data_IF_955571288499
#
_entry.id   IF_955571288499
#
_cell.length_a   1.000
_cell.length_b   1.000
_cell.length_c   1.000
_cell.angle_alpha   90.00
_cell.angle_beta   90.00
_cell.angle_gamma   90.00
#
_symmetry.space_group_name_H-M   'P 1'
#
loop_
_entity.id
_entity.type
_entity.pdbx_description
1 polymer ?
#
# COMPACT_ATOMS: atom_id res chain seq x y z
N UNK A 1 -22.05 6.37 28.90
CA UNK A 1 -21.33 5.88 28.09
C UNK A 1 -20.58 4.72 28.01
N UNK A 2 -20.30 3.93 27.40
CA UNK A 2 -19.72 2.36 27.92
C UNK A 2 -18.52 2.44 29.27
N UNK A 3 -19.10 1.66 30.13
CA UNK A 3 -18.29 1.63 31.15
C UNK A 3 -16.88 0.52 31.19
N UNK A 4 -16.00 1.10 31.06
CA UNK A 4 -14.42 0.29 30.52
C UNK A 4 -13.86 -0.14 31.82
N UNK A 5 -13.27 -1.22 32.63
CA UNK A 5 -13.12 -1.57 33.51
C UNK A 5 -11.62 -1.28 34.18
N UNK A 6 -10.62 -1.02 32.33
CA UNK A 6 -9.54 -0.25 32.75
C UNK A 6 -9.26 -0.13 31.73
N UNK A 7 -8.09 0.90 31.32
CA UNK A 7 -7.61 1.49 29.89
C UNK A 7 -7.19 0.35 28.88
N UNK A 8 -6.98 -0.77 29.52
CA UNK A 8 -6.54 -2.09 28.70
C UNK A 8 -7.59 -2.82 28.10
N UNK A 9 -8.70 -2.47 28.94
CA UNK A 9 -10.12 -2.95 28.27
C UNK A 9 -10.42 -2.16 27.39
N UNK A 10 -10.67 -0.64 27.39
CA UNK A 10 -11.06 0.15 26.46
C UNK A 10 -10.03 -0.55 25.28
N UNK A 11 -8.58 -0.52 25.33
CA UNK A 11 -7.93 -0.64 24.28
C UNK A 11 -8.15 -2.14 23.73
N UNK A 12 -8.09 -2.97 24.07
CA UNK A 12 -9.11 -4.55 23.94
C UNK A 12 -9.88 -4.24 22.93
N UNK A 13 -11.26 -3.84 23.66
CA UNK A 13 -12.34 -3.82 22.97
C UNK A 13 -12.40 -2.87 21.72
N UNK A 14 -11.65 -1.58 21.71
CA UNK A 14 -11.49 -0.65 20.86
C UNK A 14 -10.91 -1.26 19.62
N UNK A 15 -9.83 -1.99 19.54
CA UNK A 15 -9.40 -2.64 18.87
C UNK A 15 -7.94 -1.67 18.75
N UNK A 16 -7.46 -1.04 20.00
CA UNK A 16 -6.29 0.44 19.85
C UNK A 16 -5.35 -0.53 20.82
N UNK A 17 -4.09 0.24 20.12
CA UNK A 17 -2.53 -0.91 20.64
C UNK A 17 -2.50 0.30 21.87
N UNK A 18 -1.47 -0.13 23.35
CA UNK A 18 -1.65 0.56 24.49
C UNK A 18 -0.70 1.26 24.13
N UNK A 19 0.88 1.02 23.56
CA UNK A 19 2.05 1.55 23.54
C UNK A 19 1.91 1.65 22.28
N UNK A 20 3.36 2.77 21.48
CA UNK A 20 4.02 3.06 20.86
C UNK A 20 5.08 1.68 19.94
N UNK A 21 4.83 1.20 19.00
CA UNK A 21 5.46 0.29 17.82
C UNK A 21 6.86 1.07 17.57
N UNK A 22 8.13 0.81 18.43
CA UNK A 22 9.41 1.19 18.40
C UNK A 22 10.06 1.10 16.92
N UNK A 23 9.58 -0.52 16.14
CA UNK A 23 10.10 -0.72 15.23
C UNK A 23 9.47 -0.16 13.97
N UNK A 24 8.58 0.51 14.32
CA UNK A 24 7.50 0.91 12.91
C UNK A 24 7.69 2.22 13.09
N UNK A 25 8.26 3.19 14.36
CA UNK A 25 8.61 4.76 14.27
C UNK A 25 10.60 4.17 13.80
N UNK A 26 11.05 3.58 14.18
CA UNK A 26 12.53 3.46 13.60
C UNK A 26 12.37 3.10 11.79
N UNK A 27 11.76 1.95 11.24
CA UNK A 27 11.77 1.99 10.27
C UNK A 27 11.05 3.62 9.53
N UNK A 28 9.97 3.89 9.84
CA UNK A 28 9.87 5.72 9.41
C UNK A 28 10.86 5.98 9.38
N UNK A 29 11.44 6.78 10.51
CA UNK A 29 12.87 7.27 10.29
C UNK A 29 13.80 6.91 9.52
N UNK A 30 13.93 5.52 9.06
CA UNK A 30 15.39 5.31 8.46
C UNK A 30 14.81 5.44 7.23
N UNK A 31 13.72 4.88 6.73
CA UNK A 31 13.29 4.75 5.09
C UNK A 31 12.32 5.52 4.40
N UNK A 32 11.94 6.30 5.32
CA UNK A 32 10.48 7.55 4.91
C UNK A 32 11.83 8.79 4.97
N UNK A 33 10.92 9.19 3.58
CA UNK A 33 11.36 11.26 3.47
C UNK A 33 10.14 11.67 3.66
N UNK A 34 10.17 12.90 3.75
CA UNK A 34 8.93 13.49 4.01
C UNK A 34 8.27 13.65 5.43
N UNK A 35 8.42 13.15 5.89
CA UNK A 35 7.93 13.29 7.01
C UNK A 35 7.43 14.57 7.37
N UNK A 36 6.70 14.70 8.27
CA UNK A 36 6.40 16.10 8.66
C UNK A 36 7.11 16.67 9.71
N UNK A 37 8.08 16.54 9.90
CA UNK A 37 8.89 16.40 11.29
C UNK A 37 9.71 18.13 11.07
N UNK A 38 9.48 19.02 11.66
CA UNK A 38 10.51 19.67 12.58
C UNK A 38 10.90 19.37 14.07
N UNK A 39 12.15 19.07 14.21
CA UNK A 39 12.48 18.88 15.42
C UNK A 39 12.16 19.50 16.82
N UNK A 40 11.89 21.01 16.32
CA UNK A 40 11.49 21.56 17.36
C UNK A 40 9.79 21.61 17.68
N UNK A 41 8.79 20.92 17.20
CA UNK A 41 7.58 21.00 17.79
C UNK A 41 7.59 19.56 18.59
N UNK A 42 7.50 18.79 19.50
CA UNK A 42 7.72 17.42 20.05
C UNK A 42 6.25 17.13 20.54
N UNK A 43 5.35 17.99 19.98
CA UNK A 43 3.75 17.71 20.23
C UNK A 43 3.30 17.01 18.86
N UNK A 44 3.80 18.13 17.68
CA UNK A 44 3.38 16.87 16.57
C UNK A 44 4.20 15.74 15.98
N UNK A 45 5.49 15.56 16.94
CA UNK A 45 6.20 13.99 17.09
C UNK A 45 5.52 13.05 17.22
N UNK A 46 4.94 13.93 19.00
CA UNK A 46 4.33 12.30 19.74
C UNK A 46 2.84 11.96 19.22
N UNK A 47 2.10 12.87 18.23
CA UNK A 47 1.10 12.88 17.86
C UNK A 47 1.05 11.70 16.64
N UNK A 48 1.83 11.61 15.69
CA UNK A 48 2.74 10.80 14.62
C UNK A 48 3.09 9.85 14.89
N UNK A 49 4.06 9.47 15.93
CA UNK A 49 4.30 8.13 16.36
C UNK A 49 3.15 7.42 17.18
N UNK A 50 2.03 8.03 17.42
CA UNK A 50 1.18 7.13 18.04
C UNK A 50 0.22 6.94 16.52
N UNK A 51 0.13 7.58 15.81
CA UNK A 51 -0.53 7.52 14.77
C UNK A 51 0.10 6.18 14.01
N UNK A 52 0.86 5.88 13.78
CA UNK A 52 1.88 4.76 12.64
C UNK A 52 1.80 3.61 14.09
N UNK A 53 1.89 3.53 14.82
CA UNK A 53 1.59 2.24 16.16
C UNK A 53 0.70 2.12 16.32
N UNK A 54 -0.44 2.38 15.46
CA UNK A 54 -1.65 2.16 15.93
C UNK A 54 -2.37 2.26 17.23
N UNK A 55 -1.85 2.98 17.92
CA UNK A 55 -2.41 4.24 19.27
C UNK A 55 -3.46 4.59 18.51
N UNK A 56 -4.78 5.46 19.58
CA UNK A 56 -5.31 6.48 19.25
C UNK A 56 -4.26 8.13 19.16
N UNK A 57 -4.77 8.49 18.15
CA UNK A 57 -3.99 9.81 17.48
C UNK A 57 -5.25 10.57 17.31
N UNK A 58 -4.85 11.98 17.31
CA UNK A 58 -5.43 13.29 16.89
C UNK A 58 -5.51 13.29 15.17
N UNK A 59 -6.51 12.90 14.84
CA UNK A 59 -6.25 13.62 13.10
C UNK A 59 -6.28 14.72 12.71
N UNK A 60 -7.37 15.35 13.58
CA UNK A 60 -7.25 16.83 13.47
C UNK A 60 -5.94 17.67 13.89
N UNK A 61 -4.77 16.90 14.21
CA UNK A 61 -4.21 18.12 14.55
C UNK A 61 -3.51 18.59 13.72
N UNK A 62 -3.32 20.07 13.44
CA UNK A 62 -3.18 20.88 12.27
C UNK A 62 -1.96 20.30 11.46
N UNK A 63 -1.19 19.72 12.27
CA UNK A 63 0.42 19.31 10.46
C UNK A 63 -0.39 18.00 9.90
N UNK A 64 -0.97 17.24 10.61
CA UNK A 64 -1.21 16.26 9.71
C UNK A 64 -2.62 16.51 9.15
N UNK A 65 -3.57 17.34 9.32
CA UNK A 65 -4.73 17.95 8.66
C UNK A 65 -3.96 18.72 6.95
N UNK A 66 -2.56 19.68 7.68
CA UNK A 66 -2.22 20.38 6.51
C UNK A 66 -1.14 19.50 5.24
N UNK A 67 -0.70 18.09 6.22
CA UNK A 67 -0.37 17.59 5.31
C UNK A 67 -1.16 16.60 3.99
N UNK A 68 -2.43 16.22 4.56
CA UNK A 68 -3.34 15.41 3.88
C UNK A 68 -3.75 16.81 3.36
N UNK A 69 -4.03 17.93 3.32
CA UNK A 69 -5.07 18.94 1.91
C UNK A 69 -3.40 19.24 1.35
N UNK A 70 -1.76 19.11 1.82
CA UNK A 70 -1.30 19.70 0.49
C UNK A 70 -1.08 18.39 -1.04
N UNK A 71 -1.08 17.40 0.31
CA UNK A 71 -0.69 15.91 -1.17
C UNK A 71 -2.01 16.26 -2.21
N UNK A 72 -3.23 16.44 -1.80
CA UNK A 72 -4.06 17.17 -3.25
C UNK A 72 -3.29 17.01 -4.29
N UNK A 73 -2.91 18.57 -3.65
CA UNK A 73 -2.17 19.33 -5.00
C UNK A 73 -0.59 18.60 -5.65
N UNK A 74 -0.58 18.06 -4.90
CA UNK A 74 0.70 16.82 -5.51
C UNK A 74 -0.22 16.04 -6.50
N UNK A 75 -1.13 15.18 -5.93
CA UNK A 75 -2.02 14.17 -6.77
C UNK A 75 -2.38 14.41 -8.15
N UNK A 76 -3.06 16.03 -8.16
CA UNK A 76 -3.37 16.84 -9.07
C UNK A 76 -2.21 16.90 -9.92
N UNK A 77 -1.12 17.52 -9.73
CA UNK A 77 0.23 17.76 -10.35
C UNK A 77 0.34 16.38 -11.18
N UNK A 78 0.58 15.32 -10.62
CA UNK A 78 1.01 13.70 -11.03
C UNK A 78 -0.33 13.55 -11.96
N UNK A 79 -0.97 14.22 -12.07
CA UNK A 79 -2.23 13.74 -13.23
C UNK A 79 -2.11 14.70 -14.40
N UNK A 80 -1.20 15.78 -13.97
CA UNK A 80 -1.10 16.63 -15.05
C UNK A 80 -0.13 16.61 -16.35
N UNK A 81 0.78 15.08 -16.17
CA UNK A 81 1.84 14.92 -16.59
C UNK A 81 1.31 14.33 -17.93
N UNK A 82 1.85 15.17 -19.14
CA UNK A 82 1.11 14.96 -20.79
C UNK A 82 2.18 13.83 -21.55
N UNK A 83 2.31 13.05 -22.37
CA UNK A 83 3.02 11.86 -22.76
C UNK A 83 3.87 12.95 -23.75
N UNK A 84 3.12 14.00 -24.42
CA UNK A 84 3.19 14.50 -25.68
C UNK A 84 4.31 15.51 -25.49
N UNK A 85 4.27 15.98 -23.96
CA UNK A 85 5.37 16.90 -23.57
C UNK A 85 6.84 16.36 -23.16
N UNK A 86 7.24 14.86 -23.70
CA UNK A 86 8.16 14.12 -23.55
C UNK A 86 8.69 13.60 -24.92
N UNK A 87 9.87 13.03 -24.95
CA UNK A 87 10.41 12.88 -26.21
C UNK A 87 10.78 11.27 -25.98
N UNK A 88 10.22 10.40 -25.23
CA UNK A 88 9.81 8.92 -24.73
C UNK A 88 9.47 8.75 -24.04
N UNK A 89 9.11 7.07 -23.96
CA UNK A 89 8.25 6.45 -22.91
C UNK A 89 8.87 6.61 -21.40
N UNK A 90 10.32 6.51 -21.62
CA UNK A 90 11.25 6.08 -20.40
C UNK A 90 11.09 7.81 -19.90
N UNK A 91 11.75 8.94 -20.95
CA UNK A 91 11.45 10.22 -20.10
C UNK A 91 10.25 10.58 -19.75
N UNK A 92 9.15 10.00 -20.34
CA UNK A 92 8.17 10.18 -19.35
C UNK A 92 7.73 9.70 -17.87
N UNK A 93 8.04 7.93 -17.72
CA UNK A 93 8.19 7.36 -16.79
C UNK A 93 9.13 7.42 -15.44
N UNK A 94 10.21 8.42 -16.11
CA UNK A 94 11.41 8.61 -15.17
C UNK A 94 10.79 9.74 -14.16
N UNK A 95 10.47 11.26 -15.11
CA UNK A 95 9.90 12.12 -15.03
C UNK A 95 8.33 11.97 -13.80
N UNK A 96 7.44 11.41 -14.01
CA UNK A 96 6.53 10.89 -13.04
C UNK A 96 7.14 10.53 -11.92
N UNK A 97 8.18 9.15 -12.43
CA UNK A 97 8.44 8.87 -10.72
C UNK A 97 9.41 9.93 -10.23
N UNK A 98 10.32 10.29 -10.56
CA UNK A 98 10.83 11.63 -10.13
C UNK A 98 10.39 12.69 -9.27
N UNK A 99 8.83 12.57 -9.41
CA UNK A 99 7.85 13.83 -9.18
C UNK A 99 7.40 13.12 -8.04
N UNK A 100 6.42 11.41 -7.64
CA UNK A 100 6.66 11.05 -6.65
C UNK A 100 7.41 10.60 -5.85
N UNK A 101 8.99 10.64 -6.27
CA UNK A 101 9.87 10.72 -4.99
C UNK A 101 9.57 11.79 -4.22
N UNK A 102 8.79 13.21 -4.40
CA UNK A 102 8.58 14.33 -3.74
C UNK A 102 7.68 14.46 -2.39
N UNK A 103 7.10 13.60 -2.32
CA UNK A 103 5.78 13.58 -1.95
C UNK A 103 5.36 11.96 -0.90
N UNK A 104 5.62 11.02 -1.60
CA UNK A 104 5.66 9.26 -1.61
C UNK A 104 7.60 9.44 -0.63
N UNK A 105 7.14 8.14 0.87
CA UNK A 105 7.65 7.81 1.37
C UNK A 105 9.36 7.51 1.33
N UNK A 106 8.85 6.58 0.29
CA UNK A 106 9.64 5.60 -0.55
C UNK A 106 9.43 5.35 -1.86
N UNK A 107 9.91 5.36 -2.90
CA UNK A 107 10.21 5.42 -4.60
C UNK A 107 10.84 4.37 -4.90
N UNK A 108 11.17 3.26 -4.90
CA UNK A 108 12.03 2.96 -6.19
C UNK A 108 12.37 2.81 -7.02
N UNK A 109 13.18 2.38 -8.25
CA UNK A 109 13.83 2.80 -9.35
C UNK A 109 12.41 1.23 -10.09
N UNK A 110 11.89 1.27 -11.65
CA UNK A 110 11.02 1.53 -12.15
C UNK A 110 9.31 1.62 -11.63
N UNK A 111 9.52 2.11 -10.58
CA UNK A 111 7.85 2.39 -10.27
C UNK A 111 7.36 3.32 -11.34
N UNK A 112 6.22 3.05 -11.79
CA UNK A 112 4.94 3.61 -12.32
C UNK A 112 3.83 3.52 -11.99
N UNK A 113 2.69 4.56 -11.90
CA UNK A 113 1.46 4.14 -11.34
C UNK A 113 0.96 4.96 -12.39
N UNK A 114 0.05 4.46 -12.70
CA UNK A 114 -1.34 5.14 -13.89
C UNK A 114 -2.56 5.92 -12.59
N UNK A 115 -2.38 6.98 -13.34
CA UNK A 115 -3.17 8.06 -12.89
C UNK A 115 -4.86 7.78 -13.34
N UNK A 116 -5.89 8.15 -11.94
CA UNK A 116 -5.49 8.59 -10.83
C UNK A 116 -4.98 7.43 -9.94
N UNK A 117 -4.26 8.29 -8.61
CA UNK A 117 -4.18 7.76 -7.22
C UNK A 117 -4.25 8.07 -6.29
N UNK A 118 -4.66 7.96 -5.29
CA UNK A 118 -5.26 8.29 -4.02
C UNK A 118 -4.12 7.55 -3.08
N UNK A 119 -4.17 9.07 -1.77
CA UNK A 119 -3.52 9.01 -0.64
C UNK A 119 -3.65 9.96 0.38
N UNK A 120 -4.03 9.56 2.18
CA UNK A 120 -4.08 10.11 2.74
C UNK A 120 -2.45 11.26 2.71
N UNK A 121 -1.39 10.52 3.16
CA UNK A 121 -0.17 11.60 3.60
C UNK A 121 0.94 11.10 2.31
N UNK A 122 1.05 9.79 1.81
CA UNK A 122 2.19 9.65 0.62
C UNK A 122 3.17 8.85 1.79
N UNK A 123 3.79 9.95 2.60
CA UNK A 123 4.84 9.92 3.06
C UNK A 123 4.57 8.57 3.84
N UNK A 124 3.84 7.96 4.18
CA UNK A 124 3.68 6.71 5.21
C UNK A 124 3.78 5.42 4.03
N UNK A 125 4.13 5.80 2.75
CA UNK A 125 4.08 4.35 1.81
C UNK A 125 5.87 4.64 1.54
N UNK A 126 5.86 3.14 1.13
CA UNK A 126 7.58 2.46 1.35
C UNK A 126 6.84 2.02 0.05
N UNK A 127 7.60 1.76 -1.30
CA UNK A 127 7.63 0.98 -2.80
C UNK A 127 8.79 0.56 -2.79
N UNK A 128 8.78 -0.76 -3.15
CA UNK A 128 10.11 -0.99 -3.40
C UNK A 128 10.51 -0.80 -4.99
N UNK A 129 11.12 -1.54 -5.24
CA UNK A 129 11.45 -1.55 -7.11
C UNK A 129 10.51 -2.21 -8.00
N UNK A 130 10.56 -1.90 -8.94
CA UNK A 130 9.50 -2.28 -10.28
C UNK A 130 8.08 -2.34 -10.05
N UNK A 131 7.74 -1.68 -8.62
CA UNK A 131 6.41 -1.21 -8.65
C UNK A 131 5.52 -0.78 -9.79
N UNK A 132 4.21 -1.22 -9.91
CA UNK A 132 3.62 -1.18 -10.68
C UNK A 132 2.13 -0.62 -10.08
N UNK A 133 1.26 0.11 -10.46
CA UNK A 133 -0.21 -0.10 -10.34
C UNK A 133 -0.89 0.34 -11.81
N UNK A 134 -2.35 -0.06 -11.72
CA UNK A 134 -3.36 -0.24 -13.12
C UNK A 134 -4.09 1.34 -12.26
N UNK A 135 -4.67 1.92 -13.07
CA UNK A 135 -5.71 2.68 -12.60
C UNK A 135 -6.50 2.98 -11.30
N UNK A 136 -6.38 3.95 -10.42
CA UNK A 136 -7.51 4.07 -9.89
C UNK A 136 -6.81 3.50 -8.07
N UNK A 137 -5.70 3.26 -7.88
CA UNK A 137 -5.06 2.88 -6.67
C UNK A 137 -5.35 3.66 -5.61
N UNK A 138 -5.97 3.10 -4.52
CA UNK A 138 -5.82 3.58 -3.11
C UNK A 138 -5.35 3.37 -2.15
N UNK A 139 -4.04 4.22 -1.48
CA UNK A 139 -3.50 3.88 -0.23
C UNK A 139 -4.05 4.64 0.81
N UNK A 140 -4.81 4.54 1.52
CA UNK A 140 -5.00 5.20 3.15
C UNK A 140 -3.84 4.58 4.21
N UNK A 141 -2.68 5.50 4.49
CA UNK A 141 -1.48 5.20 4.59
C UNK A 141 -1.35 6.15 6.14
N UNK A 142 -2.58 6.27 6.62
CA UNK A 142 -2.57 6.62 8.15
C UNK A 142 -1.29 5.75 9.00
N UNK A 143 -0.95 4.36 9.03
CA UNK A 143 -0.29 3.71 9.32
C UNK A 143 1.03 3.15 8.14
N UNK A 144 2.20 2.90 8.33
CA UNK A 144 3.17 2.68 7.20
C UNK A 144 2.75 1.69 6.56
N UNK A 145 2.54 1.57 5.33
CA UNK A 145 2.45 0.68 3.87
C UNK A 145 3.59 0.46 3.66
N UNK A 146 3.99 -1.09 3.60
CA UNK A 146 5.67 -1.33 3.26
C UNK A 146 5.14 -2.41 1.64
N UNK A 147 5.38 -2.02 0.55
CA UNK A 147 5.36 -2.67 -0.91
C UNK A 147 7.00 -3.15 -1.12
N UNK A 148 6.93 -4.44 -1.49
CA UNK A 148 8.51 -4.72 -1.56
C UNK A 148 8.35 -4.89 -3.14
N UNK A 149 9.66 -5.59 -3.62
CA UNK A 149 9.96 -5.43 -4.98
C UNK A 149 9.21 -6.13 -5.89
N UNK A 150 8.82 -5.61 -7.09
CA UNK A 150 8.61 -6.10 -8.38
C UNK A 150 6.68 -6.70 -8.09
N UNK A 151 6.18 -5.62 -6.95
CA UNK A 151 4.71 -5.92 -7.25
C UNK A 151 3.95 -5.03 -8.48
N UNK A 152 2.80 -5.96 -8.64
CA UNK A 152 1.86 -5.37 -9.38
C UNK A 152 0.38 -5.39 -9.07
N UNK A 153 -0.02 -4.35 -8.87
CA UNK A 153 -1.50 -3.78 -8.27
C UNK A 153 -2.36 -3.71 -9.76
N UNK A 154 -3.67 -4.35 -9.99
CA UNK A 154 -4.20 -4.19 -11.19
C UNK A 154 -5.15 -2.76 -10.75
N UNK A 155 -6.36 -2.61 -11.40
CA UNK A 155 -7.46 -1.43 -11.55
C UNK A 155 -7.87 -1.96 -10.17
N UNK A 156 -8.20 -0.54 -9.17
CA UNK A 156 -9.01 0.31 -8.32
C UNK A 156 -8.29 -0.63 -7.02
N UNK A 157 -7.32 -1.40 -6.82
CA UNK A 157 -6.81 -1.82 -5.66
C UNK A 157 -6.77 -1.35 -4.50
N UNK A 158 -7.31 -1.42 -3.52
CA UNK A 158 -7.34 -1.06 -2.09
C UNK A 158 -6.16 -0.98 -1.06
N UNK A 159 -5.39 -0.43 -0.21
CA UNK A 159 -4.88 -0.62 0.73
C UNK A 159 -5.22 0.30 2.33
N UNK A 160 -5.63 -0.48 3.15
CA UNK A 160 -6.78 0.45 3.93
C UNK A 160 -6.13 0.26 5.39
N UNK A 161 -5.21 1.21 5.77
CA UNK A 161 -4.83 1.09 6.88
C UNK A 161 -5.23 1.27 8.29
N UNK A 162 -6.65 2.91 7.89
CA UNK A 162 -7.44 3.28 9.05
C UNK A 162 -7.97 2.22 9.77
N UNK A 163 -8.74 2.53 10.83
CA UNK A 163 -9.83 1.49 11.77
C UNK A 163 -10.27 3.17 12.43
N UNK A 164 -11.91 2.21 13.02
CA UNK A 164 -12.76 2.68 13.76
C UNK A 164 -13.35 2.21 15.12
N UNK A 165 -13.43 2.43 16.00
CA UNK A 165 -14.37 1.39 16.52
C UNK A 165 -15.32 1.54 15.95
N UNK A 166 -16.16 0.25 16.42
CA UNK A 166 -17.30 -0.23 15.47
C UNK A 166 -18.45 0.19 16.59
N UNK A 167 -17.87 0.57 17.88
CA UNK A 167 -19.18 1.50 18.64
C UNK A 167 -19.35 2.97 18.00
N UNK A 168 -20.56 3.32 17.82
CA UNK A 168 -21.20 4.09 17.03
C UNK A 168 -20.72 5.34 18.14
N UNK A 169 -20.87 5.24 19.37
CA UNK A 169 -20.96 6.40 20.47
C UNK A 169 -19.36 6.73 21.08
N UNK A 170 -18.14 5.43 20.95
CA UNK A 170 -17.08 5.95 20.21
C UNK A 170 -16.55 6.55 18.75
N UNK A 171 -16.86 5.85 17.77
CA UNK A 171 -16.87 6.56 16.90
C UNK A 171 -17.39 8.02 16.38
N UNK A 172 -18.45 8.45 17.25
CA UNK A 172 -18.70 9.58 17.18
C UNK A 172 -17.56 10.31 17.73
N UNK A 173 -17.17 10.61 18.54
CA UNK A 173 -15.52 10.91 18.90
C UNK A 173 -14.88 11.24 17.69
N UNK A 174 -14.76 10.68 17.17
CA UNK A 174 -13.59 10.73 15.99
C UNK A 174 -12.38 9.81 16.17
N UNK A 175 -12.46 9.45 16.87
CA UNK A 175 -11.16 7.81 17.26
C UNK A 175 -10.98 7.64 16.20
N UNK A 176 -9.64 7.61 15.83
CA UNK A 176 -9.09 7.18 15.03
C UNK A 176 -7.78 6.53 15.27
N UNK A 177 -7.53 5.04 14.82
CA UNK A 177 -6.28 4.39 15.03
C UNK A 177 -5.99 3.46 13.43
N UNK A 178 -4.76 3.31 13.25
CA UNK A 178 -4.49 2.44 11.84
C UNK A 178 -3.33 1.21 12.30
N UNK A 179 -3.32 0.59 11.42
CA UNK A 179 -2.30 -0.33 11.99
C UNK A 179 -1.69 -0.69 10.27
N UNK A 180 -0.17 -1.23 10.44
CA UNK A 180 0.79 -1.13 9.16
C UNK A 180 0.32 -2.18 8.50
N UNK A 181 0.51 -2.21 7.07
CA UNK A 181 0.17 -3.28 6.02
C UNK A 181 1.79 -3.45 5.47
N UNK A 182 2.52 -4.56 5.06
CA UNK A 182 2.77 -5.35 4.47
C UNK A 182 2.87 -5.98 3.35
N UNK A 183 3.15 -5.95 2.38
CA UNK A 183 3.13 -6.82 0.82
C UNK A 183 4.73 -7.20 0.75
N UNK A 184 4.73 -8.34 0.15
CA UNK A 184 6.04 -9.21 0.25
C UNK A 184 6.34 -8.67 -1.16
N UNK A 185 7.68 -9.21 -1.88
CA UNK A 185 8.39 -9.51 -3.21
C UNK A 185 7.08 -10.34 -4.17
N UNK A 186 7.45 -9.54 -5.37
CA UNK A 186 6.87 -10.54 -6.45
C UNK A 186 4.98 -10.69 -6.21
N UNK A 187 4.59 -9.91 -5.44
CA UNK A 187 3.34 -10.11 -5.10
C UNK A 187 2.25 -9.49 -6.59
N UNK A 188 0.81 -10.38 -6.78
CA UNK A 188 0.42 -9.56 -7.70
C UNK A 188 -1.01 -9.14 -7.16
N UNK A 189 -1.62 -8.24 -7.01
CA UNK A 189 -3.14 -7.67 -6.77
C UNK A 189 -3.99 -7.94 -7.22
N UNK A 190 -5.13 -8.67 -7.76
CA UNK A 190 -6.13 -8.76 -8.92
C UNK A 190 -6.80 -7.00 -8.76
N UNK A 191 -7.29 -7.20 -9.71
CA UNK A 191 -8.21 -5.48 -9.56
C UNK A 191 -9.56 -5.36 -8.62
N UNK A 192 -9.65 -4.27 -8.13
CA UNK A 192 -10.96 -4.24 -6.94
C UNK A 192 -10.55 -5.12 -5.87
N UNK A 193 -9.14 -5.46 -4.95
CA UNK A 193 -8.92 -6.09 -4.32
C UNK A 193 -8.79 -5.47 -3.13
N UNK A 194 -9.15 -5.70 -1.50
CA UNK A 194 -8.43 -4.84 -0.50
C UNK A 194 -7.53 -5.54 0.05
N UNK A 195 -6.70 -4.65 0.83
CA UNK A 195 -6.09 -5.59 1.75
C UNK A 195 -6.35 -3.88 3.12
N UNK A 196 -6.91 -4.76 4.51
CA UNK A 196 -6.87 -4.02 5.85
C UNK A 196 -5.94 -3.95 6.13
N UNK A 197 -5.54 -2.83 6.88
CA UNK A 197 -5.13 -2.79 7.88
C UNK A 197 -4.26 -3.43 9.12
N UNK A 198 -3.05 -3.90 9.63
CA UNK A 198 -2.59 -5.14 9.86
C UNK A 198 -2.32 -6.23 9.34
N UNK A 199 -2.28 -6.23 8.28
CA UNK A 199 -2.33 -7.50 7.29
C UNK A 199 -0.82 -7.28 6.66
N UNK A 200 0.14 -8.65 7.09
CA UNK A 200 0.90 -8.79 6.28
C UNK A 200 1.14 -9.97 4.83
N UNK A 201 1.34 -9.63 4.14
CA UNK A 201 1.16 -10.39 2.64
C UNK A 201 2.83 -11.10 2.04
N UNK A 202 2.72 -12.21 2.33
CA UNK A 202 4.20 -12.70 2.14
C UNK A 202 4.46 -12.92 0.50
N UNK A 203 5.88 -12.90 0.20
CA UNK A 203 6.54 -12.81 -0.97
C UNK A 203 5.27 -14.03 -1.96
N UNK A 204 5.32 -13.49 -3.41
CA UNK A 204 4.83 -14.32 -4.27
C UNK A 204 3.55 -14.40 -4.31
N UNK A 205 2.91 -13.61 -3.37
CA UNK A 205 1.25 -14.14 -3.48
C UNK A 205 0.74 -13.30 -4.41
N UNK A 206 -0.69 -14.45 -4.92
CA UNK A 206 -1.85 -14.00 -5.97
C UNK A 206 -2.47 -13.33 -5.11
N UNK A 207 -3.60 -11.95 -4.92
CA UNK A 207 -4.55 -11.59 -4.41
C UNK A 207 -5.35 -11.96 -5.57
N UNK A 208 -6.71 -12.36 -5.75
CA UNK A 208 -7.85 -12.65 -6.96
C UNK A 208 -8.85 -11.16 -6.76
N UNK A 209 -8.94 -10.67 -7.86
CA UNK A 209 -9.73 -10.00 -8.32
C UNK A 209 -11.03 -9.50 -7.13
N UNK A 210 -11.45 -8.61 -6.58
CA UNK A 210 -12.78 -8.35 -5.48
C UNK A 210 -12.28 -9.30 -4.40
N UNK A 211 -11.12 -9.52 -4.16
CA UNK A 211 -10.66 -10.09 -2.45
C UNK A 211 -10.42 -9.15 -1.34
N UNK A 212 -11.01 -9.66 -0.28
CA UNK A 212 -10.52 -8.82 0.49
C UNK A 212 -10.05 -9.70 1.76
N UNK A 213 -8.64 -8.82 1.88
CA UNK A 213 -7.82 -9.64 2.43
C UNK A 213 -8.22 -8.83 4.09
N UNK A 214 -8.02 -9.90 4.88
CA UNK A 214 -8.66 -9.51 6.58
C UNK A 214 -7.35 -10.29 7.57
N UNK A 215 -6.34 -11.18 7.05
CA UNK A 215 -5.50 -11.72 7.71
C UNK A 215 -4.09 -11.79 7.05
N UNK A 216 -3.53 -12.35 7.67
CA UNK A 216 -1.96 -12.92 7.51
C UNK A 216 -2.30 -13.62 6.19
N UNK A 217 -1.04 -13.74 5.19
CA UNK A 217 -1.47 -14.58 3.95
C UNK A 217 0.00 -15.10 3.75
N UNK A 218 0.64 -16.11 3.73
CA UNK A 218 1.65 -16.82 3.70
C UNK A 218 2.13 -16.92 2.49
N UNK A 219 3.55 -16.49 2.23
CA UNK A 219 4.26 -16.69 0.89
C UNK A 219 3.56 -18.10 0.17
N UNK A 220 3.65 -17.25 -1.47
CA UNK A 220 3.38 -18.47 -2.37
C UNK A 220 2.28 -18.55 -2.19
N UNK A 221 0.99 -17.89 -1.79
CA UNK A 221 -0.61 -17.97 -1.72
C UNK A 221 -1.00 -17.38 -2.91
N UNK A 222 -2.23 -18.10 -3.25
CA UNK A 222 -3.14 -17.63 -3.59
C UNK A 222 -4.48 -17.60 -3.26
N UNK A 223 -5.24 -16.20 -3.15
CA UNK A 223 -6.09 -15.37 -2.22
C UNK A 223 -7.44 -15.29 -2.70
N UNK A 224 -8.36 -15.69 -2.60
CA UNK A 224 -10.11 -14.93 -3.21
C UNK A 224 -11.06 -15.18 -2.18
N UNK A 225 -11.88 -14.61 -2.39
CA UNK A 225 -13.28 -14.24 -1.82
C UNK A 225 -13.68 -12.57 -0.86
N UNK A 226 -14.31 -13.28 0.17
CA UNK A 226 -14.85 -12.24 0.68
C UNK A 226 -15.41 -12.50 2.08
N UNK A 227 -15.07 -12.33 3.44
CA UNK A 227 -13.22 -12.60 3.62
C UNK A 227 -12.64 -13.47 2.59
N UNK A 228 -11.32 -12.96 2.36
CA UNK A 228 -10.18 -13.28 1.26
C UNK A 228 -9.90 -14.90 2.47
N UNK A 229 -9.37 -16.01 1.69
CA UNK A 229 -8.98 -17.10 2.32
C UNK A 229 -7.77 -17.72 0.76
N UNK A 230 -7.10 -18.07 1.73
CA UNK A 230 -5.86 -18.53 1.22
C UNK A 230 -7.07 -20.33 0.09
N UNK A 231 -6.79 -20.66 -1.56
CA UNK A 231 -7.31 -20.93 -2.00
C UNK A 231 -6.15 -21.85 -2.52
N UNK A 232 -5.17 -21.60 -2.77
CA UNK A 232 -3.91 -22.70 -3.21
C UNK A 232 -2.71 -22.10 -2.64
N UNK A 233 -1.49 -23.26 -2.50
CA UNK A 233 -0.18 -22.77 -2.34
C UNK A 233 0.40 -23.31 -3.78
N UNK A 234 1.01 -21.51 -4.40
CA UNK A 234 2.05 -21.83 -5.07
C UNK A 234 3.01 -22.36 -5.04
N UNK A 235 4.00 -23.43 -6.24
CA UNK A 235 5.16 -23.80 -6.35
C UNK A 235 5.73 -22.77 -6.97
N UNK A 236 6.88 -21.51 -6.90
CA UNK A 236 7.72 -20.60 -8.03
C UNK A 236 8.14 -21.69 -8.88
N UNK A 237 8.24 -21.89 -10.23
CA UNK A 237 9.35 -22.43 -10.73
C UNK A 237 10.81 -21.77 -10.96
N UNK A 238 11.58 -22.36 -11.21
CA UNK A 238 12.97 -21.65 -11.26
C UNK A 238 12.92 -21.13 -12.85
N UNK A 239 13.69 -19.75 -12.57
CA UNK A 239 14.05 -18.60 -13.52
C UNK A 239 14.54 -19.34 -14.90
N UNK A 240 15.08 -20.86 -15.02
CA UNK A 240 15.17 -21.21 -16.05
C UNK A 240 13.64 -22.26 -16.92
N UNK A 241 12.92 -21.31 -16.82
CA UNK A 241 11.73 -22.03 -17.36
C UNK A 241 12.09 -21.75 -19.00
N UNK A 242 12.13 -23.10 -19.78
CA UNK A 242 12.21 -23.04 -20.86
C UNK A 242 10.90 -23.16 -21.65
N UNK A 243 10.43 -21.75 -21.87
CA UNK A 243 8.87 -21.77 -22.21
C UNK A 243 8.68 -22.30 -23.50
N UNK A 244 9.73 -22.36 -24.32
CA UNK A 244 9.41 -23.04 -26.12
C UNK A 244 9.58 -24.50 -25.34
N UNK A 245 10.39 -25.36 -25.02
CA UNK A 245 10.11 -26.50 -24.32
C UNK A 245 8.62 -26.99 -24.03
N UNK A 246 8.11 -26.23 -22.91
CA UNK A 246 6.74 -26.52 -22.65
C UNK A 246 5.97 -26.11 -23.91
N UNK A 247 5.97 -25.11 -24.49
CA UNK A 247 5.00 -24.99 -25.64
C UNK A 247 5.53 -26.51 -26.88
N UNK A 248 6.77 -26.58 -27.63
CA UNK A 248 6.53 -27.58 -27.91
C UNK A 248 6.04 -28.92 -27.19
N UNK A 249 6.01 -29.72 -25.80
CA UNK A 249 5.86 -30.44 -25.21
C UNK A 249 3.93 -30.38 -25.00
N UNK A 250 3.59 -29.44 -25.20
CA UNK A 250 2.13 -29.43 -25.81
C UNK A 250 1.10 -28.76 -26.87
N UNK A 251 2.20 -29.09 -27.95
CA UNK A 251 2.12 -28.96 -29.44
C UNK A 251 1.54 -27.27 -29.50
N UNK A 252 2.05 -26.28 -28.79
CA UNK A 252 1.64 -24.86 -28.61
C UNK A 252 2.42 -24.44 -29.60
N UNK A 253 3.62 -24.67 -29.61
CA UNK A 253 5.01 -24.29 -30.83
C UNK A 253 4.39 -24.10 -31.38
N UNK A 254 3.71 -23.44 -32.73
CA UNK A 254 3.04 -23.47 -33.87
C UNK A 254 2.02 -22.25 -33.84
N UNK A 255 2.20 -21.44 -32.43
CA UNK A 255 2.05 -20.04 -32.95
C UNK A 255 3.16 -19.17 -33.85
N UNK A 256 2.99 -18.86 -34.87
CA UNK A 256 3.65 -18.58 -35.97
C UNK A 256 3.86 -17.09 -35.26
N UNK A 257 5.04 -16.00 -35.05
CA UNK A 257 5.11 -14.65 -34.70
C UNK A 257 4.49 -14.12 -35.61
N UNK A 258 3.76 -14.44 -37.16
CA UNK A 258 3.26 -13.78 -37.85
C UNK A 258 1.15 -13.82 -37.52
N UNK A 259 1.11 -14.33 -36.58
CA UNK A 259 -0.62 -14.44 -35.89
C UNK A 259 -0.73 -13.37 -35.03
N UNK A 260 0.53 -12.70 -34.06
CA UNK A 260 1.07 -11.97 -32.96
C UNK A 260 1.24 -10.47 -33.38
N UNK A 261 -0.06 -9.95 -34.61
CA UNK A 261 -0.19 -8.54 -34.43
C UNK A 261 0.75 -8.13 -33.79
N UNK A 262 1.32 -6.95 -34.37
CA UNK A 262 1.33 -5.77 -33.10
C UNK A 262 0.41 -4.89 -32.84
N UNK A 263 0.38 -5.03 -31.36
CA UNK A 263 -0.51 -4.10 -30.21
C UNK A 263 0.04 -4.03 -29.22
#
# INVERSE_FOLDING_TARGET
MPVFASKEDFCKQVNVRIGKDNELIQFAKDNLNHLPFTLEDKNAFENYERMISGMLYNPGQKDLELARMRLRDYLLDYGNFRFRDYKSSKEYQDAKRDFLKTFIGHVGEGTFMEYPIYFDYGFNTYLGKNFYSNYNLTILDCSIVRIGDNVMCGTGVSILTPTHPIDPTLRNHALENAFAVTIGNNCWLGSNCTVVGGVTIGDGCVIAAGCVVTKNVPANSLVAGVPGRVVKTMEPRDAEFDVDEILRRYGMDTIEQSEIGEH
#
